data_IF_521361572471
#
_entry.id   IF_521361572471
#
_cell.length_a   1.000
_cell.length_b   1.000
_cell.length_c   1.000
_cell.angle_alpha   90.00
_cell.angle_beta   90.00
_cell.angle_gamma   90.00
#
_symmetry.space_group_name_H-M   'P 1'
#
loop_
_entity.id
_entity.type
_entity.pdbx_description
1 polymer ?
2 polymer ?
3 non-polymer ?
4 non-polymer ?
5 non-polymer ?
6 non-polymer ?
7 non-polymer ?
8 water ?
#
# COMPACT_ATOMS: atom_id res chain seq x y z
N UNK A 2 -7.47 6.08 26.40
CA UNK A 2 -7.49 4.57 26.36
C UNK A 2 -6.91 4.05 25.01
N UNK A 3 -7.31 4.69 23.92
CA UNK A 3 -6.94 4.17 22.58
C UNK A 3 -5.45 4.27 22.24
N UNK A 4 -4.76 5.22 22.89
CA UNK A 4 -3.33 5.41 22.68
C UNK A 4 -2.49 4.29 23.32
N UNK A 5 -3.05 3.61 24.34
CA UNK A 5 -2.38 2.50 25.02
C UNK A 5 -2.90 1.17 24.58
N UNK A 6 -2.03 0.35 24.00
CA UNK A 6 -2.36 -1.01 23.52
C UNK A 6 -3.64 -1.01 22.67
N UNK A 7 -3.81 0.07 21.93
CA UNK A 7 -4.95 0.18 20.99
C UNK A 7 -6.30 0.16 21.72
N UNK A 8 -6.32 0.51 23.03
CA UNK A 8 -7.59 0.49 23.77
C UNK A 8 -8.13 -0.91 23.98
N UNK A 9 -7.32 -1.94 23.71
CA UNK A 9 -7.71 -3.33 23.68
C UNK A 9 -8.48 -3.77 22.39
N UNK A 10 -8.69 -2.83 21.47
CA UNK A 10 -9.46 -3.09 20.24
C UNK A 10 -8.60 -3.90 19.26
N UNK A 11 -9.23 -4.79 18.56
CA UNK A 11 -8.52 -5.51 17.50
C UNK A 11 -8.18 -4.56 16.33
N UNK A 12 -9.10 -3.67 16.02
CA UNK A 12 -8.98 -2.75 14.86
C UNK A 12 -9.05 -1.31 15.34
N UNK A 13 -10.13 -0.57 15.13
CA UNK A 13 -10.14 0.83 15.29
C UNK A 13 -10.69 1.19 16.68
N UNK A 14 -10.31 2.34 17.21
CA UNK A 14 -10.64 2.70 18.67
C UNK A 14 -11.00 4.19 18.71
N UNK A 15 -12.07 4.57 19.40
CA UNK A 15 -12.47 5.99 19.61
C UNK A 15 -12.62 6.18 21.13
N UNK A 16 -12.06 7.28 21.63
CA UNK A 16 -12.27 7.71 23.02
C UNK A 16 -13.55 8.55 23.05
N UNK A 17 -14.29 8.42 24.15
CA UNK A 17 -15.49 9.22 24.41
C UNK A 17 -15.30 9.90 25.77
N UNK A 18 -16.16 10.87 26.08
CA UNK A 18 -16.04 11.59 27.36
C UNK A 18 -16.28 10.59 28.53
N UNK A 19 -15.40 10.63 29.53
CA UNK A 19 -15.50 9.73 30.68
C UNK A 19 -14.45 8.67 30.53
N UNK A 20 -14.51 7.60 31.33
CA UNK A 20 -13.65 6.42 31.12
C UNK A 20 -14.33 5.58 30.00
N UNK A 21 -14.72 6.21 28.86
CA UNK A 21 -15.44 5.44 27.79
C UNK A 21 -14.66 5.26 26.51
N UNK A 22 -14.82 4.11 25.90
CA UNK A 22 -14.06 3.77 24.69
C UNK A 22 -15.00 2.95 23.81
N UNK A 23 -14.94 3.12 22.47
CA UNK A 23 -15.69 2.26 21.60
C UNK A 23 -14.72 1.74 20.53
N UNK A 24 -14.70 0.45 20.38
CA UNK A 24 -13.98 -0.17 19.23
C UNK A 24 -14.86 -0.25 18.06
N UNK A 25 -14.20 -0.27 16.86
CA UNK A 25 -14.93 -0.39 15.66
C UNK A 25 -14.15 -1.32 14.71
N UNK A 26 -14.81 -1.76 13.65
CA UNK A 26 -14.22 -2.67 12.66
C UNK A 26 -14.37 -2.03 11.27
N UNK A 27 -13.44 -2.40 10.40
CA UNK A 27 -13.50 -1.98 8.99
C UNK A 27 -14.73 -2.58 8.34
N UNK A 28 -15.16 -1.98 7.22
CA UNK A 28 -16.14 -2.59 6.38
C UNK A 28 -15.75 -4.02 6.06
N UNK A 29 -16.73 -4.91 6.07
CA UNK A 29 -16.49 -6.28 5.86
C UNK A 29 -16.18 -7.13 7.10
N UNK A 30 -16.34 -6.42 8.23
CA UNK A 30 -16.15 -7.08 9.56
C UNK A 30 -17.28 -6.59 10.46
N UNK A 31 -17.57 -7.39 11.50
CA UNK A 31 -18.49 -6.93 12.55
C UNK A 31 -17.78 -7.11 13.90
N UNK A 32 -18.24 -6.27 14.84
CA UNK A 32 -17.68 -6.28 16.23
C UNK A 32 -18.40 -7.35 17.05
N UNK A 33 -17.65 -8.16 17.75
CA UNK A 33 -18.23 -9.19 18.61
C UNK A 33 -18.67 -8.58 19.94
N UNK A 34 -19.43 -9.41 20.64
CA UNK A 34 -20.01 -8.96 21.96
C UNK A 34 -18.99 -8.67 23.02
N UNK A 35 -17.74 -9.08 22.87
CA UNK A 35 -16.64 -8.66 23.71
C UNK A 35 -16.29 -7.17 23.60
N UNK A 36 -16.83 -6.54 22.52
CA UNK A 36 -16.65 -5.14 22.27
C UNK A 36 -15.26 -4.76 21.70
N UNK A 37 -14.45 -5.77 21.39
CA UNK A 37 -13.08 -5.57 20.91
C UNK A 37 -12.71 -6.34 19.64
N UNK A 38 -13.28 -7.52 19.45
CA UNK A 38 -12.89 -8.44 18.39
C UNK A 38 -13.68 -8.13 17.13
N UNK A 39 -13.04 -8.37 15.97
CA UNK A 39 -13.70 -8.15 14.69
C UNK A 39 -13.74 -9.45 13.93
N UNK A 40 -14.87 -9.84 13.36
CA UNK A 40 -14.97 -11.04 12.59
C UNK A 40 -15.46 -10.75 11.18
N UNK A 41 -14.87 -11.42 10.17
CA UNK A 41 -15.33 -11.14 8.80
C UNK A 41 -16.82 -11.43 8.59
N UNK A 42 -17.43 -10.64 7.74
CA UNK A 42 -18.81 -10.76 7.35
C UNK A 42 -18.98 -11.05 5.85
N UNK A 43 -17.85 -11.04 5.17
CA UNK A 43 -17.83 -11.30 3.71
C UNK A 43 -16.75 -12.32 3.42
N UNK A 44 -16.75 -12.82 2.18
CA UNK A 44 -15.86 -13.84 1.78
C UNK A 44 -14.39 -13.36 1.71
N UNK A 45 -14.21 -12.14 1.24
CA UNK A 45 -12.88 -11.56 0.98
C UNK A 45 -12.70 -10.24 1.65
N UNK A 46 -12.67 -10.29 3.01
CA UNK A 46 -12.45 -9.09 3.72
C UNK A 46 -11.05 -8.50 3.46
N UNK A 47 -10.90 -7.21 3.65
CA UNK A 47 -9.58 -6.59 3.44
C UNK A 47 -8.53 -7.16 4.39
N UNK A 48 -7.29 -7.26 3.91
CA UNK A 48 -6.16 -7.53 4.76
C UNK A 48 -6.05 -8.95 5.25
N UNK A 49 -6.83 -9.85 4.73
CA UNK A 49 -6.67 -11.30 4.98
C UNK A 49 -6.27 -12.02 3.73
N UNK A 50 -5.47 -13.08 3.90
CA UNK A 50 -4.89 -13.80 2.74
C UNK A 50 -5.62 -15.11 2.62
N UNK A 51 -6.54 -15.28 1.67
CA UNK A 51 -7.40 -16.45 1.58
C UNK A 51 -6.67 -17.81 1.62
N UNK A 52 -5.56 -17.92 0.91
CA UNK A 52 -4.90 -19.25 0.89
C UNK A 52 -4.29 -19.61 2.24
N UNK A 53 -4.01 -18.63 3.08
CA UNK A 53 -3.48 -18.84 4.43
C UNK A 53 -4.61 -19.01 5.44
N UNK A 54 -5.75 -18.32 5.25
CA UNK A 54 -6.92 -18.44 6.11
C UNK A 54 -7.58 -19.80 5.98
N UNK A 55 -7.56 -20.35 4.78
CA UNK A 55 -8.14 -21.67 4.50
C UNK A 55 -7.18 -22.82 4.87
N UNK A 56 -5.87 -22.56 4.86
CA UNK A 56 -4.86 -23.48 5.44
C UNK A 56 -4.99 -23.64 6.98
N UNK A 57 -5.58 -22.66 7.65
CA UNK A 57 -5.81 -22.66 9.11
C UNK A 57 -7.26 -22.94 9.56
N UNK A 58 -8.20 -23.13 8.63
CA UNK A 58 -9.67 -23.21 8.93
C UNK A 58 -10.14 -24.53 9.58
N UNK B 1 12.98 -5.59 -5.82
CA UNK B 1 13.23 -5.91 -4.39
C UNK B 1 14.64 -6.61 -4.36
N UNK B 2 15.50 -6.08 -3.55
CA UNK B 2 16.86 -6.60 -3.31
C UNK B 2 16.86 -7.37 -2.00
N UNK B 3 17.35 -8.61 -2.04
CA UNK B 3 17.53 -9.42 -0.89
C UNK B 3 16.28 -9.98 -0.25
N UNK B 4 15.19 -10.07 -1.03
CA UNK B 4 13.97 -10.73 -0.50
C UNK B 4 13.80 -12.13 -0.98
N UNK B 5 12.56 -12.60 -1.13
CA UNK B 5 12.25 -13.87 -1.60
C UNK B 5 10.99 -13.78 -2.46
N UNK B 6 10.72 -14.82 -3.18
CA UNK B 6 9.51 -14.88 -3.99
C UNK B 6 8.31 -14.86 -3.01
N UNK B 7 7.34 -13.98 -3.28
CA UNK B 7 6.04 -14.04 -2.53
C UNK B 7 5.26 -15.20 -3.09
N UNK B 8 4.99 -16.28 -2.29
CA UNK B 8 4.25 -17.35 -2.83
C UNK B 8 2.91 -16.87 -3.46
N UNK B 9 2.58 -17.39 -4.63
CA UNK B 9 1.44 -16.98 -5.40
C UNK B 9 0.19 -16.90 -4.50
N UNK B 10 -0.45 -15.76 -4.49
CA UNK B 10 -1.67 -15.58 -3.67
C UNK B 10 -1.39 -15.02 -2.30
N UNK B 11 -0.14 -14.95 -1.84
CA UNK B 11 0.16 -14.38 -0.53
C UNK B 11 0.34 -12.89 -0.45
N UNK B 12 0.36 -12.24 -1.63
CA UNK B 12 0.40 -10.80 -1.67
C UNK B 12 -0.76 -10.28 -2.59
N UNK B 13 -2.01 -10.61 -2.25
CA UNK B 13 -3.12 -10.56 -3.20
C UNK B 13 -3.62 -9.12 -3.53
N UNK B 14 -3.11 -8.18 -2.79
CA UNK B 14 -3.34 -6.74 -2.96
C UNK B 14 -2.37 -6.08 -3.91
N UNK B 15 -1.28 -6.81 -4.28
CA UNK B 15 -0.28 -6.18 -5.13
C UNK B 15 -0.84 -5.91 -6.52
N UNK B 16 -0.51 -4.74 -7.02
CA UNK B 16 -0.93 -4.31 -8.37
C UNK B 16 0.34 -4.13 -9.22
N UNK B 17 0.25 -4.53 -10.49
CA UNK B 17 1.27 -4.14 -11.50
C UNK B 17 0.65 -3.11 -12.41
N UNK B 18 1.35 -2.00 -12.57
CA UNK B 18 0.95 -0.96 -13.52
C UNK B 18 1.78 -1.04 -14.82
N UNK B 19 1.09 -1.02 -15.93
CA UNK B 19 1.71 -1.13 -17.28
C UNK B 19 1.34 0.10 -18.10
N UNK B 20 2.33 0.54 -18.94
CA UNK B 20 2.09 1.61 -19.94
C UNK B 20 2.55 1.03 -21.28
N UNK B 21 1.61 0.94 -22.21
CA UNK B 21 1.82 0.26 -23.52
C UNK B 21 2.45 -1.17 -23.36
N UNK B 22 1.98 -1.90 -22.35
CA UNK B 22 2.40 -3.20 -22.05
C UNK B 22 3.68 -3.33 -21.22
N UNK B 23 4.41 -2.24 -20.96
CA UNK B 23 5.68 -2.26 -20.27
C UNK B 23 5.46 -1.95 -18.80
N UNK B 24 6.25 -2.60 -17.96
CA UNK B 24 6.18 -2.41 -16.50
C UNK B 24 6.49 -0.96 -16.19
N UNK B 25 5.57 -0.31 -15.45
CA UNK B 25 5.75 1.05 -14.98
C UNK B 25 6.09 1.16 -13.52
N UNK B 26 5.27 0.49 -12.69
CA UNK B 26 5.31 0.73 -11.21
C UNK B 26 4.44 -0.35 -10.61
N UNK B 27 4.47 -0.41 -9.28
CA UNK B 27 3.51 -1.18 -8.53
C UNK B 27 2.42 -0.33 -8.01
N UNK B 28 1.53 -1.01 -7.26
CA UNK B 28 0.37 -0.31 -6.63
C UNK B 28 -0.19 -1.25 -5.59
N UNK B 29 -1.21 -0.73 -4.87
CA UNK B 29 -1.90 -1.51 -3.84
C UNK B 29 -3.40 -1.36 -4.03
N UNK B 30 -4.09 -2.48 -4.10
CA UNK B 30 -5.55 -2.45 -4.13
C UNK B 30 -6.07 -2.18 -2.71
N UNK B 31 -6.94 -1.18 -2.60
CA UNK B 31 -7.61 -0.91 -1.28
C UNK B 31 -9.11 -1.10 -1.31
N UNK B 32 -9.70 -1.26 -2.48
CA UNK B 32 -11.11 -1.56 -2.65
C UNK B 32 -11.25 -2.11 -4.03
N UNK B 33 -12.45 -2.51 -4.45
CA UNK B 33 -12.52 -3.12 -5.77
C UNK B 33 -12.29 -2.18 -6.96
N UNK B 34 -12.38 -0.87 -6.76
CA UNK B 34 -12.10 0.08 -7.86
C UNK B 34 -10.93 1.05 -7.57
N UNK B 35 -10.30 0.93 -6.41
CA UNK B 35 -9.29 1.91 -6.01
C UNK B 35 -7.93 1.30 -5.72
N UNK B 36 -6.92 1.91 -6.33
CA UNK B 36 -5.51 1.53 -6.18
C UNK B 36 -4.70 2.71 -5.70
N UNK B 37 -3.80 2.48 -4.77
CA UNK B 37 -2.89 3.48 -4.29
C UNK B 37 -1.51 3.19 -4.93
N UNK B 38 -0.88 4.23 -5.44
CA UNK B 38 0.46 4.11 -6.02
C UNK B 38 1.28 5.35 -5.68
N UNK B 39 2.40 5.59 -6.41
CA UNK B 39 3.26 6.69 -6.16
C UNK B 39 3.04 7.73 -7.26
N UNK B 40 2.92 9.00 -6.90
CA UNK B 40 2.75 10.07 -7.86
C UNK B 40 3.82 10.09 -8.96
N UNK B 41 5.08 9.82 -8.56
CA UNK B 41 6.19 9.97 -9.54
C UNK B 41 6.09 9.00 -10.69
N UNK B 42 5.35 7.88 -10.51
CA UNK B 42 5.13 6.92 -11.54
C UNK B 42 4.50 7.55 -12.78
N UNK B 43 3.81 8.69 -12.63
CA UNK B 43 3.05 9.30 -13.69
C UNK B 43 3.66 10.57 -14.27
N UNK B 44 4.86 10.91 -13.86
CA UNK B 44 5.45 12.23 -14.23
C UNK B 44 5.60 12.33 -15.74
N UNK B 45 5.77 11.22 -16.44
CA UNK B 45 6.09 11.30 -17.88
C UNK B 45 5.10 10.66 -18.78
N UNK B 46 3.90 10.37 -18.31
CA UNK B 46 2.92 9.74 -19.14
C UNK B 46 2.41 10.74 -20.19
N UNK B 47 2.35 10.31 -21.43
CA UNK B 47 1.86 11.16 -22.51
C UNK B 47 0.42 10.84 -22.81
N UNK B 48 0.12 9.57 -22.99
CA UNK B 48 -1.23 9.16 -23.28
C UNK B 48 -1.78 8.30 -22.10
N UNK B 49 -2.70 8.90 -21.37
CA UNK B 49 -3.29 8.28 -20.19
C UNK B 49 -4.10 7.04 -20.55
N UNK B 50 -4.53 6.90 -21.81
CA UNK B 50 -5.25 5.75 -22.25
C UNK B 50 -4.54 4.44 -22.31
N UNK B 51 -3.23 4.46 -22.21
CA UNK B 51 -2.48 3.28 -22.37
C UNK B 51 -2.01 2.77 -20.97
N UNK B 52 -2.58 3.29 -19.90
CA UNK B 52 -2.26 2.83 -18.52
C UNK B 52 -3.19 1.72 -18.13
N UNK B 53 -2.65 0.57 -17.71
CA UNK B 53 -3.37 -0.60 -17.31
C UNK B 53 -2.93 -1.03 -15.94
N UNK B 54 -3.88 -1.41 -15.06
CA UNK B 54 -3.56 -2.04 -13.79
C UNK B 54 -3.87 -3.54 -13.84
N UNK B 55 -3.01 -4.40 -13.35
CA UNK B 55 -3.20 -5.80 -13.36
C UNK B 55 -3.20 -6.28 -11.89
N UNK B 56 -4.27 -7.00 -11.52
CA UNK B 56 -4.41 -7.66 -10.24
C UNK B 56 -4.24 -9.17 -10.44
N UNK B 57 -3.88 -9.87 -9.38
CA UNK B 57 -3.74 -11.31 -9.42
C UNK B 57 -2.53 -11.80 -10.21
N UNK B 58 -1.61 -10.89 -10.45
CA UNK B 58 -0.36 -11.25 -11.17
C UNK B 58 0.59 -11.92 -10.22
N UNK B 59 1.45 -12.79 -10.80
CA UNK B 59 2.48 -13.42 -10.01
C UNK B 59 3.75 -13.62 -10.86
N UNK B 60 3.61 -14.46 -11.88
CA UNK B 60 4.79 -14.76 -12.79
C UNK B 60 4.50 -14.08 -14.11
N UNK B 61 5.28 -13.06 -14.41
CA UNK B 61 5.10 -12.29 -15.64
C UNK B 61 5.37 -13.04 -16.94
N UNK B 62 5.96 -14.19 -16.81
CA UNK B 62 6.24 -15.02 -17.98
C UNK B 62 5.04 -15.78 -18.50
N UNK B 63 3.95 -15.93 -17.70
CA UNK B 63 2.92 -16.83 -18.08
C UNK B 63 1.56 -16.23 -17.78
N UNK B 64 0.56 -16.72 -18.41
CA UNK B 64 -0.83 -16.42 -18.07
C UNK B 64 -1.41 -17.62 -17.41
N UNK B 65 -1.99 -17.45 -16.20
CA UNK B 65 -2.55 -18.59 -15.53
C UNK B 65 -4.05 -18.46 -15.28
N UNK B 66 -4.65 -17.35 -15.70
CA UNK B 66 -6.06 -17.14 -15.55
C UNK B 66 -6.53 -16.46 -14.28
N UNK B 67 -5.64 -16.23 -13.35
CA UNK B 67 -5.97 -15.45 -12.10
C UNK B 67 -5.79 -13.95 -12.30
N UNK B 68 -5.12 -13.51 -13.39
CA UNK B 68 -4.87 -12.10 -13.61
C UNK B 68 -6.15 -11.45 -13.99
N UNK B 69 -6.29 -10.17 -13.61
CA UNK B 69 -7.39 -9.33 -13.99
C UNK B 69 -6.83 -7.96 -14.35
N UNK B 70 -7.04 -7.56 -15.60
CA UNK B 70 -6.59 -6.27 -16.10
C UNK B 70 -7.70 -5.27 -16.18
N UNK B 71 -7.38 -4.01 -15.85
CA UNK B 71 -8.36 -2.90 -15.91
C UNK B 71 -7.69 -1.67 -16.45
N UNK B 72 -8.45 -0.90 -17.24
CA UNK B 72 -8.07 0.44 -17.57
C UNK B 72 -8.17 1.34 -16.34
N UNK B 73 -7.28 2.33 -16.34
CA UNK B 73 -7.24 3.36 -15.29
C UNK B 73 -8.05 4.54 -15.75
N UNK B 74 -9.14 4.85 -15.07
CA UNK B 74 -10.08 5.94 -15.41
C UNK B 74 -9.62 7.28 -14.83
N UNK B 75 -8.97 7.25 -13.67
CA UNK B 75 -8.56 8.53 -13.00
C UNK B 75 -7.26 8.29 -12.30
N UNK B 76 -6.33 9.25 -12.38
CA UNK B 76 -5.09 9.26 -11.60
C UNK B 76 -5.13 10.54 -10.79
N UNK B 77 -5.20 10.45 -9.48
CA UNK B 77 -5.38 11.61 -8.63
C UNK B 77 -4.10 11.82 -7.79
N UNK B 78 -3.55 13.02 -7.90
CA UNK B 78 -2.28 13.39 -7.30
C UNK B 78 -2.48 14.61 -6.36
N UNK B 79 -1.83 14.67 -5.21
CA UNK B 79 -1.99 15.86 -4.36
C UNK B 79 -1.41 17.10 -5.04
N UNK B 80 -2.07 18.23 -4.81
CA UNK B 80 -1.61 19.53 -5.32
C UNK B 80 -0.20 19.90 -4.87
N UNK B 81 0.21 19.39 -3.73
CA UNK B 81 1.52 19.65 -3.17
C UNK B 81 2.68 18.85 -3.73
N UNK B 82 2.38 17.82 -4.52
CA UNK B 82 3.44 17.02 -5.18
C UNK B 82 4.02 17.80 -6.34
N UNK B 83 5.37 17.81 -6.40
CA UNK B 83 6.11 18.39 -7.50
C UNK B 83 6.83 17.31 -8.30
N UNK B 84 6.55 17.23 -9.57
CA UNK B 84 7.18 16.19 -10.36
C UNK B 84 8.68 16.07 -10.18
N UNK B 85 9.18 14.84 -10.06
CA UNK B 85 10.59 14.57 -9.91
C UNK B 85 11.13 14.59 -8.51
N UNK B 86 10.26 14.71 -7.48
CA UNK B 86 10.65 14.79 -6.10
C UNK B 86 9.93 13.72 -5.29
N UNK B 87 10.26 13.68 -4.01
CA UNK B 87 9.87 12.66 -3.10
C UNK B 87 8.70 13.06 -2.28
N UNK B 88 8.57 14.34 -1.91
CA UNK B 88 7.53 14.70 -0.95
C UNK B 88 6.13 14.57 -1.57
N UNK B 89 5.20 14.03 -0.82
CA UNK B 89 3.83 13.85 -1.27
C UNK B 89 3.72 12.86 -2.45
N UNK B 90 4.54 11.82 -2.42
CA UNK B 90 4.62 10.89 -3.50
C UNK B 90 3.56 9.80 -3.34
N UNK B 91 2.35 10.17 -3.74
CA UNK B 91 1.20 9.30 -3.61
C UNK B 91 0.24 9.62 -4.75
N UNK B 92 -0.41 8.61 -5.23
CA UNK B 92 -1.46 8.71 -6.24
C UNK B 92 -2.61 7.78 -5.91
N UNK B 93 -3.84 8.21 -6.19
CA UNK B 93 -5.03 7.40 -6.03
C UNK B 93 -5.60 7.15 -7.41
N UNK B 94 -5.73 5.86 -7.78
CA UNK B 94 -6.14 5.44 -9.11
C UNK B 94 -7.51 4.80 -9.06
N UNK B 95 -8.43 5.32 -9.89
CA UNK B 95 -9.77 4.75 -10.05
C UNK B 95 -9.74 3.83 -11.26
N UNK B 96 -10.14 2.56 -11.10
CA UNK B 96 -10.21 1.63 -12.20
C UNK B 96 -11.52 1.88 -13.00
N UNK B 97 -11.48 1.53 -14.27
CA UNK B 97 -12.65 1.72 -15.14
C UNK B 97 -13.81 0.81 -14.78
N UNK B 98 -13.49 -0.36 -14.25
CA UNK B 98 -14.45 -1.35 -13.81
C UNK B 98 -13.87 -2.04 -12.59
N UNK B 99 -14.71 -2.43 -11.62
CA UNK B 99 -14.14 -3.12 -10.43
C UNK B 99 -13.42 -4.40 -10.80
N UNK B 100 -12.36 -4.72 -10.02
CA UNK B 100 -11.89 -6.08 -10.04
C UNK B 100 -12.86 -6.97 -9.30
N UNK B 101 -12.78 -8.28 -9.55
CA UNK B 101 -13.58 -9.28 -8.86
C UNK B 101 -12.72 -9.86 -7.77
N UNK B 102 -13.15 -9.80 -6.51
CA UNK B 102 -12.36 -10.38 -5.49
C UNK B 102 -12.39 -11.91 -5.55
N UNK B 103 -11.22 -12.47 -5.33
CA UNK B 103 -10.96 -13.92 -5.47
C UNK B 103 -9.91 -14.31 -4.49
N UNK B 104 -9.54 -15.62 -4.43
CA UNK B 104 -8.44 -15.98 -3.59
C UNK B 104 -7.10 -15.26 -3.92
N UNK B 105 -7.00 -14.80 -5.18
CA UNK B 105 -5.79 -14.15 -5.66
C UNK B 105 -5.87 -12.64 -5.78
N UNK B 106 -7.03 -12.05 -5.45
CA UNK B 106 -7.25 -10.60 -5.61
C UNK B 106 -8.08 -10.16 -4.39
N UNK B 107 -7.40 -9.49 -3.50
CA UNK B 107 -8.00 -9.03 -2.21
C UNK B 107 -7.42 -7.67 -1.88
N UNK B 108 -8.25 -6.70 -1.40
CA UNK B 108 -7.72 -5.41 -1.04
C UNK B 108 -6.94 -5.44 0.29
N UNK B 109 -5.98 -4.59 0.43
CA UNK B 109 -5.30 -4.30 1.68
C UNK B 109 -6.16 -3.26 2.42
N UNK B 110 -6.27 -3.41 3.76
CA UNK B 110 -7.10 -2.43 4.45
C UNK B 110 -6.41 -1.05 4.55
N UNK B 111 -7.12 0.00 4.19
CA UNK B 111 -6.65 1.33 4.45
C UNK B 111 -7.08 1.69 5.87
N UNK B 112 -6.10 1.89 6.77
CA UNK B 112 -6.48 2.06 8.19
C UNK B 112 -7.02 3.42 8.47
N UNK B 113 -7.75 3.53 9.61
CA UNK B 113 -7.98 4.91 10.14
C UNK B 113 -6.69 5.59 10.55
N UNK B 114 -6.65 6.90 10.44
CA UNK B 114 -5.47 7.67 10.79
C UNK B 114 -5.02 7.47 12.22
N UNK B 115 -5.95 7.60 13.19
CA UNK B 115 -5.54 7.37 14.56
C UNK B 115 -4.89 6.03 14.83
N UNK B 116 -5.53 4.96 14.36
CA UNK B 116 -5.00 3.61 14.51
C UNK B 116 -3.60 3.51 13.89
N UNK B 117 -3.47 4.10 12.71
CA UNK B 117 -2.20 3.98 12.00
C UNK B 117 -1.09 4.72 12.73
N UNK B 118 -1.42 5.87 13.27
CA UNK B 118 -0.45 6.72 14.03
C UNK B 118 -0.14 6.17 15.41
N UNK B 119 -1.17 5.73 16.10
CA UNK B 119 -1.04 5.29 17.51
C UNK B 119 -0.53 3.87 17.63
N UNK B 120 -0.82 3.00 16.66
CA UNK B 120 -0.57 1.60 16.73
C UNK B 120 0.35 1.07 15.62
N UNK B 121 -0.08 1.27 14.36
CA UNK B 121 0.68 0.60 13.30
C UNK B 121 2.08 1.18 13.12
N UNK B 122 2.27 2.48 13.44
CA UNK B 122 3.57 3.15 13.30
C UNK B 122 4.60 2.55 14.23
N UNK B 123 4.15 1.81 15.23
CA UNK B 123 5.09 1.13 16.17
C UNK B 123 5.30 -0.33 15.96
N UNK B 124 4.69 -0.93 14.93
CA UNK B 124 4.96 -2.26 14.59
C UNK B 124 6.30 -2.20 13.82
N UNK B 125 7.29 -2.97 14.28
CA UNK B 125 8.63 -2.77 13.74
C UNK B 125 8.80 -3.20 12.28
N UNK B 126 8.35 -4.39 11.97
CA UNK B 126 8.61 -5.00 10.65
C UNK B 126 7.32 -4.93 9.81
N UNK B 127 7.51 -4.69 8.51
CA UNK B 127 6.43 -4.73 7.54
C UNK B 127 6.95 -5.27 6.23
N UNK B 128 6.06 -5.62 5.33
CA UNK B 128 6.42 -6.24 4.06
C UNK B 128 6.33 -5.24 2.95
N UNK B 129 7.30 -5.29 2.04
CA UNK B 129 7.35 -4.49 0.82
C UNK B 129 7.53 -5.46 -0.31
N UNK B 130 6.87 -5.22 -1.44
CA UNK B 130 6.80 -6.14 -2.50
C UNK B 130 6.83 -5.49 -3.87
N UNK B 131 7.20 -6.27 -4.88
CA UNK B 131 7.13 -5.81 -6.28
C UNK B 131 7.94 -6.67 -7.24
N UNK B 132 7.86 -6.29 -8.50
CA UNK B 132 8.62 -6.91 -9.59
C UNK B 132 9.81 -6.04 -10.01
N UNK B 133 10.31 -5.23 -9.13
CA UNK B 133 11.40 -4.35 -9.43
C UNK B 133 12.75 -5.09 -9.54
N UNK B 134 13.75 -4.29 -9.76
CA UNK B 134 15.16 -4.83 -9.89
C UNK B 134 15.54 -5.65 -8.66
N UNK B 135 16.20 -6.78 -8.94
CA UNK B 135 16.71 -7.67 -7.90
C UNK B 135 18.05 -7.19 -7.32
N UNK B 136 18.68 -6.26 -8.01
CA UNK B 136 19.95 -5.64 -7.61
C UNK B 136 19.99 -4.27 -8.17
N UNK B 137 20.77 -3.41 -7.55
CA UNK B 137 21.09 -2.14 -8.16
C UNK B 137 21.75 -2.38 -9.54
N UNK B 138 21.25 -1.66 -10.55
CA UNK B 138 21.73 -1.84 -11.95
C UNK B 138 21.55 -3.29 -12.46
N UNK B 139 20.52 -4.01 -11.95
CA UNK B 139 20.20 -5.33 -12.35
C UNK B 139 18.85 -5.51 -13.04
N UNK B 140 18.59 -6.69 -13.53
CA UNK B 140 17.33 -7.07 -14.21
C UNK B 140 16.17 -7.08 -13.18
N UNK B 141 14.99 -6.80 -13.70
CA UNK B 141 13.78 -6.88 -12.82
C UNK B 141 13.37 -8.33 -12.68
N UNK B 142 12.54 -8.56 -11.65
CA UNK B 142 12.06 -9.87 -11.35
C UNK B 142 10.92 -10.37 -12.18
N UNK B 143 10.87 -11.64 -12.53
CA UNK B 143 9.76 -12.23 -13.26
C UNK B 143 8.60 -12.74 -12.30
N UNK B 144 9.00 -13.15 -11.12
CA UNK B 144 8.02 -13.52 -10.06
C UNK B 144 8.03 -12.42 -9.03
N UNK B 145 6.83 -12.20 -8.42
CA UNK B 145 6.69 -11.18 -7.40
C UNK B 145 7.55 -11.47 -6.19
N UNK B 146 8.24 -10.47 -5.73
CA UNK B 146 9.16 -10.60 -4.62
C UNK B 146 8.64 -9.83 -3.42
N UNK B 147 9.05 -10.24 -2.21
CA UNK B 147 8.66 -9.61 -1.00
C UNK B 147 9.82 -9.56 0.00
N UNK B 148 9.86 -8.54 0.82
CA UNK B 148 10.97 -8.28 1.73
C UNK B 148 10.38 -7.78 3.04
N UNK B 149 10.87 -8.31 4.17
CA UNK B 149 10.50 -7.75 5.50
C UNK B 149 11.47 -6.70 5.89
N UNK B 150 11.01 -5.50 6.16
CA UNK B 150 11.82 -4.37 6.49
C UNK B 150 11.44 -3.69 7.82
N UNK B 151 12.43 -3.25 8.61
CA UNK B 151 12.10 -2.58 9.85
C UNK B 151 12.03 -1.12 9.65
N UNK B 152 11.09 -0.46 10.34
CA UNK B 152 10.83 0.96 10.27
C UNK B 152 11.65 1.72 11.28
N UNK B 153 12.16 2.83 10.88
CA UNK B 153 12.98 3.71 11.77
C UNK B 153 12.17 4.89 12.20
N UNK B 154 12.33 5.35 13.44
CA UNK B 154 11.81 6.73 13.73
C UNK B 154 12.69 7.75 13.00
N UNK B 155 12.12 8.88 12.60
CA UNK B 155 12.81 9.75 11.66
C UNK B 155 14.13 10.33 12.25
N UNK B 156 14.13 10.61 13.54
CA UNK B 156 15.37 11.05 14.20
C UNK B 156 16.45 10.00 14.01
N UNK B 157 16.09 8.72 14.19
CA UNK B 157 17.05 7.59 14.03
C UNK B 157 17.47 7.44 12.60
N UNK B 158 16.59 7.72 11.63
CA UNK B 158 16.96 7.63 10.22
C UNK B 158 18.07 8.60 9.90
N UNK B 159 17.87 9.84 10.34
CA UNK B 159 18.84 10.92 10.04
C UNK B 159 20.23 10.61 10.65
N UNK B 160 20.24 10.19 11.93
CA UNK B 160 21.46 9.66 12.66
C UNK B 160 22.15 8.49 11.94
N UNK B 161 21.40 7.41 11.73
CA UNK B 161 21.94 6.17 11.14
C UNK B 161 22.33 6.25 9.65
N UNK B 162 22.08 7.39 8.96
CA UNK B 162 22.35 7.52 7.52
C UNK B 162 23.81 7.89 7.21
N UNK B 170 15.83 14.96 1.60
CA UNK B 170 15.37 15.34 2.93
C UNK B 170 14.15 14.50 3.40
N UNK B 171 14.08 14.20 4.69
CA UNK B 171 13.03 13.34 5.19
C UNK B 171 11.98 14.21 5.86
N UNK B 172 10.77 14.23 5.33
CA UNK B 172 9.75 15.08 5.88
C UNK B 172 8.74 14.22 6.71
N UNK B 173 7.78 14.92 7.29
CA UNK B 173 6.72 14.29 8.08
C UNK B 173 5.78 13.46 7.16
N UNK B 174 5.95 13.61 5.84
CA UNK B 174 5.16 12.87 4.87
C UNK B 174 5.79 11.59 4.43
N UNK B 175 6.93 11.21 5.04
CA UNK B 175 7.71 10.07 4.72
C UNK B 175 8.15 9.33 5.95
N UNK B 176 8.61 8.10 5.73
CA UNK B 176 9.37 7.39 6.76
C UNK B 176 10.41 6.54 6.12
N UNK B 177 11.48 6.23 6.90
CA UNK B 177 12.49 5.31 6.46
C UNK B 177 12.24 3.89 6.94
N UNK B 178 12.61 2.89 6.11
CA UNK B 178 12.58 1.54 6.52
C UNK B 178 13.58 0.71 5.71
N UNK B 179 14.10 -0.34 6.34
CA UNK B 179 15.04 -1.18 5.64
C UNK B 179 16.35 -1.26 6.42
N UNK B 180 17.43 -1.26 5.63
CA UNK B 180 18.79 -1.64 6.11
C UNK B 180 19.79 -0.68 5.46
N UNK B 181 20.82 -0.34 6.22
CA UNK B 181 21.89 0.58 5.76
C UNK B 181 23.14 -0.13 5.14
N UNK B 182 23.17 -1.45 5.05
CA UNK B 182 24.34 -2.22 4.52
C UNK B 182 24.33 -2.60 3.03
N UNK B 183 23.34 -2.13 2.29
CA UNK B 183 23.24 -2.45 0.89
C UNK B 183 22.72 -3.81 0.50
N UNK B 184 22.22 -4.59 1.46
CA UNK B 184 21.87 -5.97 1.25
C UNK B 184 20.39 -6.16 0.90
N UNK B 185 19.57 -5.25 1.41
CA UNK B 185 18.09 -5.50 1.35
C UNK B 185 17.39 -4.19 1.22
N UNK B 186 16.56 -4.07 0.19
CA UNK B 186 15.87 -2.77 -0.06
C UNK B 186 14.79 -3.00 -1.08
N UNK B 187 13.90 -2.01 -1.22
CA UNK B 187 13.07 -1.93 -2.40
C UNK B 187 13.95 -1.31 -3.50
N UNK B 188 13.50 -1.33 -4.74
CA UNK B 188 14.33 -0.85 -5.88
C UNK B 188 13.53 -0.33 -6.99
N UNK B 189 14.23 0.28 -7.95
CA UNK B 189 13.55 0.71 -9.14
C UNK B 189 12.72 -0.43 -9.75
N UNK B 190 11.48 -0.10 -10.11
CA UNK B 190 10.51 -1.03 -10.58
C UNK B 190 9.49 -1.43 -9.51
N UNK B 191 9.80 -1.15 -8.29
CA UNK B 191 8.87 -1.41 -7.14
C UNK B 191 8.11 -0.18 -6.75
N UNK B 192 8.50 1.03 -7.16
CA UNK B 192 7.81 2.24 -6.69
C UNK B 192 6.34 2.13 -6.91
N UNK B 193 5.64 2.67 -5.95
CA UNK B 193 4.20 2.60 -5.91
C UNK B 193 3.59 1.40 -5.16
N UNK B 194 4.40 0.36 -4.97
CA UNK B 194 3.94 -0.80 -4.29
C UNK B 194 3.75 -0.62 -2.77
N UNK B 195 3.18 -1.65 -2.17
CA UNK B 195 2.79 -1.57 -0.78
C UNK B 195 3.90 -1.77 0.20
N UNK B 196 3.82 -1.05 1.29
CA UNK B 196 4.49 -1.35 2.58
C UNK B 196 3.29 -1.69 3.54
N UNK B 197 3.17 -2.99 3.83
CA UNK B 197 1.98 -3.59 4.49
C UNK B 197 2.39 -3.99 5.87
N UNK B 198 1.49 -3.72 6.83
CA UNK B 198 1.83 -3.90 8.25
C UNK B 198 0.79 -4.79 8.88
N UNK B 199 1.21 -5.83 9.59
CA UNK B 199 0.30 -6.78 10.22
C UNK B 199 0.00 -6.39 11.65
N UNK B 200 -1.28 -6.40 12.02
CA UNK B 200 -1.67 -6.17 13.42
C UNK B 200 -2.86 -7.04 13.73
N UNK B 201 -2.68 -7.91 14.74
CA UNK B 201 -3.72 -8.80 15.23
C UNK B 201 -4.55 -9.48 14.14
N UNK B 202 -3.85 -10.10 13.17
CA UNK B 202 -4.40 -10.98 12.21
C UNK B 202 -4.84 -10.38 10.85
N UNK B 203 -4.65 -9.09 10.74
CA UNK B 203 -5.08 -8.31 9.52
C UNK B 203 -3.90 -7.43 9.10
N UNK B 204 -3.84 -7.22 7.78
CA UNK B 204 -2.83 -6.38 7.20
C UNK B 204 -3.37 -5.05 6.72
N UNK B 205 -2.55 -4.01 6.85
CA UNK B 205 -2.91 -2.64 6.61
C UNK B 205 -1.89 -1.92 5.73
N UNK B 206 -2.34 -0.94 4.99
CA UNK B 206 -1.41 -0.09 4.23
C UNK B 206 -0.83 1.00 5.07
N UNK B 207 0.48 0.97 5.27
CA UNK B 207 1.19 2.00 5.95
C UNK B 207 2.18 2.81 5.15
N UNK B 208 2.64 2.27 4.03
CA UNK B 208 3.58 3.06 3.23
C UNK B 208 3.44 2.71 1.75
N UNK B 209 3.99 3.62 0.94
CA UNK B 209 4.10 3.43 -0.52
C UNK B 209 5.60 3.49 -0.84
N UNK B 210 6.11 2.50 -1.62
CA UNK B 210 7.51 2.58 -2.09
C UNK B 210 7.68 3.87 -2.90
N UNK B 211 8.55 4.75 -2.47
CA UNK B 211 8.78 6.01 -3.18
C UNK B 211 10.14 5.90 -3.94
N UNK B 212 11.03 6.83 -3.75
CA UNK B 212 12.35 6.75 -4.45
C UNK B 212 13.29 7.68 -3.74
N UNK B 213 14.56 7.51 -4.11
CA UNK B 213 15.67 8.34 -3.68
C UNK B 213 16.72 8.21 -4.77
N UNK B 214 17.99 8.34 -4.38
CA UNK B 214 19.12 8.45 -5.36
C UNK B 214 19.54 7.13 -6.02
N UNK B 215 19.26 6.03 -5.34
CA UNK B 215 19.73 4.74 -5.78
C UNK B 215 19.42 3.73 -4.69
N UNK B 216 18.77 2.66 -5.12
CA UNK B 216 18.40 1.57 -4.26
C UNK B 216 19.61 0.81 -3.76
N UNK B 217 19.48 0.17 -2.59
CA UNK B 217 20.47 -0.74 -1.99
C UNK B 217 21.85 -0.03 -1.84
N UNK B 218 21.83 1.21 -1.41
CA UNK B 218 23.09 1.99 -1.29
C UNK B 218 23.52 1.94 0.16
N UNK B 219 24.78 1.56 0.42
CA UNK B 219 25.32 1.55 1.80
C UNK B 219 25.15 2.93 2.44
N UNK B 220 24.72 2.96 3.71
CA UNK B 220 24.45 4.22 4.42
C UNK B 220 23.06 4.84 4.23
N UNK B 221 22.21 4.22 3.40
CA UNK B 221 20.90 4.80 3.09
C UNK B 221 19.79 3.77 3.26
N UNK B 222 18.69 4.24 3.81
CA UNK B 222 17.50 3.40 3.96
C UNK B 222 16.51 3.67 2.84
N UNK B 223 15.58 2.75 2.64
CA UNK B 223 14.45 3.04 1.72
C UNK B 223 13.55 4.11 2.28
N UNK B 224 12.96 4.90 1.39
CA UNK B 224 12.04 5.98 1.73
C UNK B 224 10.64 5.61 1.21
N UNK B 225 9.68 5.76 2.13
CA UNK B 225 8.29 5.37 1.92
C UNK B 225 7.40 6.55 2.20
N UNK B 226 6.35 6.73 1.39
CA UNK B 226 5.37 7.72 1.68
C UNK B 226 4.57 7.30 2.90
N UNK B 227 4.38 8.22 3.83
CA UNK B 227 3.71 7.96 5.11
C UNK B 227 2.19 8.08 4.90
N UNK B 228 1.58 6.94 4.61
CA UNK B 228 0.16 6.89 4.19
C UNK B 228 -0.79 7.45 5.25
N UNK B 229 -0.39 7.38 6.52
CA UNK B 229 -1.27 7.94 7.57
C UNK B 229 -1.59 9.43 7.38
N UNK B 230 -0.73 10.16 6.72
CA UNK B 230 -0.93 11.58 6.46
C UNK B 230 -1.99 11.83 5.45
N UNK B 231 -2.34 10.80 4.68
CA UNK B 231 -3.24 10.94 3.52
C UNK B 231 -4.55 10.23 3.65
N UNK B 232 -4.86 9.65 4.80
CA UNK B 232 -6.06 8.81 4.93
C UNK B 232 -7.31 9.65 4.66
N UNK B 233 -7.42 10.83 5.28
CA UNK B 233 -8.58 11.72 5.07
C UNK B 233 -8.71 12.18 3.66
N UNK B 234 -7.55 12.48 3.05
CA UNK B 234 -7.49 12.92 1.65
C UNK B 234 -8.02 11.83 0.72
N UNK B 235 -7.51 10.61 0.92
CA UNK B 235 -7.95 9.43 0.16
C UNK B 235 -9.44 9.12 0.35
N UNK B 236 -9.90 9.15 1.62
CA UNK B 236 -11.29 8.84 1.88
C UNK B 236 -12.24 9.83 1.24
N UNK B 237 -11.88 11.09 1.30
CA UNK B 237 -12.73 12.07 0.65
C UNK B 237 -12.79 11.87 -0.86
N UNK B 238 -11.65 11.62 -1.48
CA UNK B 238 -11.66 11.35 -2.92
C UNK B 238 -12.45 10.12 -3.31
N UNK B 239 -12.39 9.06 -2.50
CA UNK B 239 -13.15 7.84 -2.82
C UNK B 239 -14.66 8.06 -2.75
N UNK B 240 -15.10 9.07 -2.03
CA UNK B 240 -16.56 9.45 -1.98
C UNK B 240 -16.96 10.41 -3.09
N UNK B 241 -16.05 10.83 -3.94
CA UNK B 241 -16.29 11.85 -4.97
C UNK B 241 -16.62 11.26 -6.27
N UNK B 242 -17.40 11.97 -7.10
CA UNK B 242 -17.60 11.49 -8.44
C UNK B 242 -16.45 11.70 -9.37
N UNK B 243 -16.25 10.79 -10.32
CA UNK B 243 -15.19 10.94 -11.31
C UNK B 243 -15.35 12.20 -12.16
N UNK B 244 -14.23 12.71 -12.68
CA UNK B 244 -14.17 13.90 -13.53
C UNK B 244 -13.59 13.56 -14.83
N UNK B 245 -14.04 14.21 -15.94
CA UNK B 245 -13.44 13.98 -17.22
C UNK B 245 -11.96 14.31 -17.17
N UNK B 246 -11.19 13.58 -17.95
CA UNK B 246 -9.76 13.75 -18.04
C UNK B 246 -9.10 12.89 -16.95
N UNK B 247 -8.21 12.04 -17.37
CA UNK B 247 -7.64 11.05 -16.45
C UNK B 247 -6.91 11.68 -15.26
N UNK B 248 -5.96 12.56 -15.52
CA UNK B 248 -5.23 13.20 -14.43
C UNK B 248 -6.05 14.20 -13.71
N UNK B 249 -6.08 14.11 -12.38
CA UNK B 249 -6.70 15.10 -11.49
C UNK B 249 -5.78 15.49 -10.42
N UNK B 250 -5.50 16.78 -10.28
CA UNK B 250 -4.77 17.30 -9.18
C UNK B 250 -5.75 17.78 -8.16
N UNK B 251 -5.66 17.24 -6.96
CA UNK B 251 -6.63 17.48 -5.86
C UNK B 251 -5.94 18.18 -4.72
N UNK B 252 -6.56 19.24 -4.16
CA UNK B 252 -5.94 19.93 -3.09
C UNK B 252 -5.55 19.04 -1.92
N UNK B 253 -4.38 19.32 -1.38
CA UNK B 253 -3.91 18.70 -0.16
C UNK B 253 -3.44 19.80 0.80
N UNK B 254 -3.85 19.76 2.05
CA UNK B 254 -4.71 18.77 2.68
C UNK B 254 -6.18 18.70 2.20
#
# INVERSE_FOLDING_TARGET
LICVNENGGCEQYCSDHTGTKRSCRCHEGYSLLADGVSCTPTVEYPCGKIPILEKRNASKPQGR
IVGGKVCPKGECPWQVLLLVNGAQLCGGTLINTIWVVSAAHCFDKIKNWRNLIAVLGEHDLSEHDGDEQSRRVAQVIIPSTYVPGTTNHDIALLRLHQPVVLTDHVVPLCLPERTFSERTLAFVRFSLVSGWGQLLDRGATALELMVLNVPRLMTQDCLQQSRKVGDSPNITEYMFCAGYSDGSKDSCKGDSGGPHATHYRGTWYLTGIVSWGQGCATVGHFGVYTRVSQYIEWLQKLMRSEPRPGVLLRAPFP
#
